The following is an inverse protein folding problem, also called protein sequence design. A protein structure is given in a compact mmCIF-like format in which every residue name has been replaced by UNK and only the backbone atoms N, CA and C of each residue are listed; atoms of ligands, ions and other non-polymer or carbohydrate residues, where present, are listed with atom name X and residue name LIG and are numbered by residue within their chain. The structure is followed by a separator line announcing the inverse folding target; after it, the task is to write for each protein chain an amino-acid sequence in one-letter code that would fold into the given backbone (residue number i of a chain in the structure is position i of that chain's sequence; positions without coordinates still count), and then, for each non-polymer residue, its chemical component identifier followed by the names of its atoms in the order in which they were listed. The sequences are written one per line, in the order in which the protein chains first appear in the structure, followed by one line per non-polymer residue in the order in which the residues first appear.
data_IF_390266510119
#
_entry.id   IF_390266510119
#
_cell.length_a   1.000
_cell.length_b   1.000
_cell.length_c   1.000
_cell.angle_alpha   90.00
_cell.angle_beta   90.00
_cell.angle_gamma   90.00
#
_symmetry.space_group_name_H-M   'P 1'
#
loop_
_entity.id
_entity.type
_entity.pdbx_description
1 polymer ?
#
# COMPACT_ATOMS: atom_id res chain seq x y z
N UNK A 1 -10.27 -3.85 -15.76
CA UNK A 1 -10.23 -2.49 -14.92
C UNK A 1 -10.04 -3.25 -13.92
N UNK A 2 -9.17 -2.88 -13.22
CA UNK A 2 -8.91 -3.26 -11.64
C UNK A 2 -9.84 -2.25 -10.76
N UNK A 3 -10.20 -1.06 -11.14
CA UNK A 3 -11.28 -0.73 -9.84
C UNK A 3 -13.07 -1.42 -9.58
N UNK A 4 -13.46 -2.29 -10.93
CA UNK A 4 -14.67 -2.64 -11.05
C UNK A 4 -14.61 -4.26 -10.04
N UNK A 5 -13.47 -4.68 -10.35
CA UNK A 5 -13.08 -5.85 -8.75
C UNK A 5 -12.94 -5.21 -7.68
N UNK A 6 -12.24 -4.27 -7.07
CA UNK A 6 -11.62 -3.74 -6.00
C UNK A 6 -12.98 -3.04 -5.61
N UNK A 7 -14.19 -2.90 -6.13
CA UNK A 7 -15.64 -2.34 -5.90
C UNK A 7 -16.39 -3.64 -5.14
N UNK A 8 -16.30 -4.55 -6.19
CA UNK A 8 -17.13 -5.79 -6.24
C UNK A 8 -16.48 -6.32 -4.62
N UNK A 9 -15.12 -6.52 -4.37
CA UNK A 9 -14.32 -7.55 -3.00
C UNK A 9 -14.67 -6.58 -1.94
N UNK A 10 -15.01 -5.24 -2.17
CA UNK A 10 -15.38 -4.38 -1.00
C UNK A 10 -16.95 -4.55 -0.57
N UNK A 11 -17.67 -4.54 -1.69
CA UNK A 11 -19.04 -4.69 -1.36
C UNK A 11 -19.07 -6.20 -0.95
N UNK A 12 -18.45 -7.12 -1.26
CA UNK A 12 -18.35 -8.53 -0.30
C UNK A 12 -17.81 -8.98 0.91
N UNK A 13 -16.52 -8.06 0.71
CA UNK A 13 -16.55 -7.54 2.25
C UNK A 13 -17.46 -7.09 3.55
N UNK A 14 -17.67 -6.25 3.28
CA UNK A 14 -18.87 -5.24 4.04
C UNK A 14 -20.10 -5.89 4.29
N UNK A 15 -20.38 -6.97 3.10
CA UNK A 15 -21.58 -8.39 3.22
C UNK A 15 -21.22 -9.33 4.30
N UNK A 16 -19.75 -9.39 4.59
CA UNK A 16 -19.75 -10.71 5.64
C UNK A 16 -18.90 -11.69 4.54
N UNK A 17 -19.17 -11.61 3.19
CA UNK A 17 -18.89 -12.89 2.07
C UNK A 17 -17.21 -12.86 1.76
N UNK A 18 -16.68 -13.66 3.06
CA UNK A 18 -14.64 -13.54 2.80
C UNK A 18 -15.03 -14.64 1.86
N UNK A 19 -15.73 -15.67 1.45
CA UNK A 19 -15.90 -16.97 0.42
C UNK A 19 -15.38 -15.79 -1.21
N UNK A 20 -16.16 -14.86 -1.41
CA UNK A 20 -16.36 -14.34 -2.31
C UNK A 20 -15.22 -13.04 -2.73
N UNK A 21 -15.08 -12.36 -1.70
CA UNK A 21 -13.94 -11.74 -1.39
C UNK A 21 -12.36 -12.46 -2.26
N UNK A 22 -12.25 -13.91 -1.40
CA UNK A 22 -10.97 -14.36 -1.88
C UNK A 22 -10.99 -14.87 -3.39
N UNK A 23 -12.21 -15.36 -4.26
CA UNK A 23 -12.81 -15.10 -5.00
C UNK A 23 -12.48 -14.38 -6.44
N UNK A 24 -12.91 -13.04 -5.94
CA UNK A 24 -12.44 -11.96 -6.81
C UNK A 24 -11.18 -11.16 -6.75
N UNK A 25 -10.39 -11.63 -5.40
CA UNK A 25 -8.52 -11.29 -5.18
C UNK A 25 -7.99 -12.54 -6.30
N UNK A 26 -8.41 -13.78 -6.34
CA UNK A 26 -8.03 -14.56 -7.25
C UNK A 26 -7.81 -14.65 -8.61
N UNK A 27 -9.60 -13.49 -9.06
CA UNK A 27 -9.38 -13.56 -10.38
C UNK A 27 -8.62 -12.43 -10.98
N UNK A 28 -8.26 -11.70 -9.88
CA UNK A 28 -7.58 -10.04 -10.41
C UNK A 28 -6.02 -10.65 -10.09
N UNK A 29 -5.58 -11.70 -9.65
CA UNK A 29 -4.41 -12.28 -9.67
C UNK A 29 -4.10 -12.97 -10.85
N UNK A 30 -5.06 -13.75 -11.00
CA UNK A 30 -4.88 -14.58 -12.83
C UNK A 30 -4.83 -13.52 -13.74
N UNK A 31 -5.86 -12.51 -13.60
CA UNK A 31 -5.48 -11.62 -14.59
C UNK A 31 -4.94 -10.17 -14.83
N UNK A 32 -3.87 -10.43 -13.80
CA UNK A 32 -2.65 -9.59 -13.06
C UNK A 32 -3.28 -8.32 -13.47
N UNK A 33 -4.22 -8.06 -12.92
CA UNK A 33 -5.35 -6.76 -12.65
C UNK A 33 -4.91 -6.22 -11.76
N UNK A 34 -3.74 -5.17 -11.29
CA UNK A 34 -3.16 -4.80 -10.22
C UNK A 34 -3.94 -2.81 -9.94
N UNK A 35 -3.77 -2.54 -9.57
CA UNK A 35 -4.51 -0.97 -8.93
C UNK A 35 -3.03 0.10 -9.67
N UNK A 36 -2.75 0.74 -10.00
CA UNK A 36 -2.01 1.73 -11.02
C UNK A 36 -1.61 2.54 -9.31
N UNK A 37 0.10 2.19 -9.24
CA UNK A 37 0.24 2.86 -7.90
C UNK A 37 -0.14 4.33 -7.11
N UNK A 38 -0.55 4.98 -6.70
CA UNK A 38 -0.26 6.56 -6.26
C UNK A 38 1.22 7.15 -6.53
N UNK A 39 0.82 8.00 -7.28
CA UNK A 39 2.21 8.95 -7.59
C UNK A 39 2.16 10.26 -7.36
N UNK A 40 3.34 10.88 -6.29
CA UNK A 40 2.47 12.32 -6.06
C UNK A 40 4.28 12.88 -6.70
N UNK A 41 4.49 14.20 -6.99
CA UNK A 41 5.76 14.92 -6.83
C UNK A 41 5.65 16.39 -6.50
N UNK A 42 6.59 17.10 -5.73
CA UNK A 42 7.16 18.10 -5.45
C UNK A 42 8.16 18.71 -6.92
N UNK A 43 8.12 20.47 -6.17
CA UNK A 43 9.09 21.09 -6.94
C UNK A 43 9.82 21.62 -5.94
N UNK A 44 11.10 21.42 -5.92
CA UNK A 44 12.64 22.25 -5.28
C UNK A 44 13.36 22.70 -5.84
N UNK A 45 13.69 23.57 -5.47
CA UNK A 45 14.75 24.14 -6.52
C UNK A 45 14.90 24.16 -7.83
N UNK A 46 14.09 24.04 -8.65
CA UNK A 46 14.13 23.73 -9.67
C UNK A 46 14.31 22.41 -10.79
N UNK A 47 14.20 21.46 -9.00
CA UNK A 47 14.03 20.11 -9.61
C UNK A 47 13.01 19.10 -9.34
N UNK A 48 12.40 18.53 -9.99
CA UNK A 48 11.44 17.66 -9.74
C UNK A 48 11.62 16.47 -8.93
N UNK A 49 10.93 16.06 -7.81
CA UNK A 49 10.73 15.25 -6.74
C UNK A 49 9.67 13.92 -6.69
N UNK A 50 9.73 13.01 -7.34
CA UNK A 50 8.65 11.92 -7.26
C UNK A 50 8.76 11.24 -5.97
N UNK A 51 6.98 10.94 -6.34
CA UNK A 51 7.32 9.96 -5.12
C UNK A 51 5.96 8.86 -5.29
N UNK A 52 6.42 7.39 -5.45
CA UNK A 52 5.28 6.58 -5.72
C UNK A 52 5.15 5.35 -4.35
N UNK A 53 3.53 5.52 -4.00
CA UNK A 53 3.05 4.65 -2.79
C UNK A 53 4.29 3.67 -2.62
N UNK A 54 4.65 3.18 -1.35
CA UNK A 54 5.21 1.90 -1.40
C UNK A 54 6.38 1.90 -1.80
N UNK A 55 7.60 3.01 -2.96
CA UNK A 55 8.39 2.77 -3.20
C UNK A 55 9.75 3.76 -2.44
N UNK A 56 11.24 3.47 -2.45
CA UNK A 56 12.18 4.00 -1.41
C UNK A 56 13.24 4.37 -2.37
N UNK A 57 12.61 4.80 -4.17
CA UNK A 57 13.60 4.78 -5.17
C UNK A 57 14.11 6.76 -5.01
N UNK A 58 13.45 7.30 -4.11
CA UNK A 58 14.14 8.57 -3.94
C UNK A 58 15.63 8.66 -3.73
N UNK A 59 16.52 9.11 -3.77
CA UNK A 59 17.86 8.90 -3.17
C UNK A 59 18.50 9.48 -2.01
N UNK A 60 17.27 9.96 -1.38
CA UNK A 60 17.02 10.78 -0.09
C UNK A 60 15.81 9.79 0.85
N UNK A 61 15.24 9.14 0.30
CA UNK A 61 14.80 8.22 1.19
C UNK A 61 14.52 8.37 2.66
N UNK A 62 15.78 7.36 2.87
CA UNK A 62 15.82 7.16 3.99
C UNK A 62 15.45 8.30 4.85
N UNK A 63 16.06 9.34 4.40
CA UNK A 63 16.33 10.66 5.50
C UNK A 63 14.77 11.01 5.98
N UNK A 64 14.32 11.04 4.57
CA UNK A 64 12.39 11.34 4.18
C UNK A 64 11.61 10.71 5.64
N UNK A 65 11.99 9.64 5.24
CA UNK A 65 11.06 8.66 6.31
C UNK A 65 11.67 9.21 7.98
N UNK A 66 13.01 9.11 8.10
CA UNK A 66 13.33 9.33 9.47
C UNK A 66 12.24 10.74 9.82
N UNK A 67 12.84 11.82 9.03
CA UNK A 67 12.06 12.85 9.39
C UNK A 67 10.37 12.87 9.83
N UNK A 68 9.67 12.09 8.71
CA UNK A 68 8.70 11.53 9.10
C UNK A 68 7.92 11.05 10.51
N UNK A 69 8.87 10.07 10.89
CA UNK A 69 8.67 9.18 12.27
C UNK A 69 8.82 10.11 13.34
N UNK A 70 9.87 11.35 13.15
CA UNK A 70 10.31 12.01 13.95
C UNK A 70 9.18 13.24 14.24
N UNK A 71 8.35 13.80 13.24
CA UNK A 71 7.33 14.35 13.00
C UNK A 71 6.45 13.52 13.64
N UNK A 72 5.76 12.48 13.43
CA UNK A 72 4.78 11.51 14.01
C UNK A 72 4.66 11.53 15.54
N UNK A 73 6.34 11.15 15.81
CA UNK A 73 6.23 11.64 17.40
C UNK A 73 5.99 12.52 17.68
N UNK A 74 6.16 13.74 17.78
CA UNK A 74 6.10 15.37 17.97
C UNK A 74 4.61 15.36 17.56
N UNK A 75 3.77 14.96 16.68
CA UNK A 75 2.54 14.74 16.34
C UNK A 75 1.86 14.23 17.59
N UNK A 76 2.34 13.32 17.64
CA UNK A 76 1.81 12.53 19.41
C UNK A 76 1.65 12.74 20.34
N UNK A 77 2.85 13.40 20.92
CA UNK A 77 3.03 14.13 22.26
C UNK A 77 2.15 15.45 22.45
N UNK A 78 1.51 15.56 21.16
CA UNK A 78 0.66 16.89 21.35
C UNK A 78 -0.63 16.68 20.92
N UNK A 79 -1.27 15.45 21.17
CA UNK A 79 -2.19 15.12 21.72
C UNK A 79 -2.48 14.05 19.86
N UNK A 80 -1.68 13.96 19.00
CA UNK A 80 -2.08 13.11 17.63
C UNK A 80 -2.66 11.64 18.54
N UNK A 81 -3.66 11.25 17.65
CA UNK A 81 -4.05 9.67 18.41
C UNK A 81 -4.42 9.15 16.43
N UNK A 82 -3.25 8.44 16.38
CA UNK A 82 -3.25 7.68 14.95
C UNK A 82 -4.24 7.04 14.61
N UNK A 83 -5.04 6.31 16.05
CA UNK A 83 -5.72 5.42 16.27
C UNK A 83 -7.53 6.05 16.69
N UNK A 84 -7.33 7.21 16.31
CA UNK A 84 -8.91 7.72 15.97
C UNK A 84 -9.52 7.55 15.18
N UNK A 85 -10.60 6.98 15.29
CA UNK A 85 -11.34 6.33 13.86
C UNK A 85 -11.70 7.27 13.12
N UNK A 86 -11.39 8.55 13.09
CA UNK A 86 -12.03 9.66 12.24
C UNK A 86 -10.94 9.55 10.90
N UNK A 87 -10.00 9.00 10.36
CA UNK A 87 -10.07 8.19 9.16
C UNK A 87 -10.81 7.44 8.26
N UNK A 88 -11.63 8.19 7.45
CA UNK A 88 -11.84 6.94 6.31
C UNK A 88 -10.99 6.20 6.10
N UNK A 89 -11.72 4.60 6.29
CA UNK A 89 -10.45 3.62 5.75
C UNK A 89 -9.97 3.78 4.20
N UNK A 90 -8.70 4.45 4.58
CA UNK A 90 -7.80 3.96 3.07
C UNK A 90 -7.23 2.80 2.86
N UNK A 91 -7.69 1.98 2.21
CA UNK A 91 -6.93 0.32 1.87
C UNK A 91 -5.60 0.43 1.48
N UNK A 92 -4.67 0.45 3.11
CA UNK A 92 -3.13 -0.04 2.46
C UNK A 92 -2.71 -1.51 2.42
N UNK A 93 -2.89 -2.47 1.42
CA UNK A 93 -2.26 -3.77 1.73
C UNK A 93 -1.20 -3.75 1.26
N UNK A 94 -0.66 -3.94 2.15
CA UNK A 94 0.67 -4.33 2.37
C UNK A 94 1.64 -5.16 1.00
N UNK A 95 2.90 -4.75 0.83
CA UNK A 95 3.97 -5.55 0.21
C UNK A 95 4.29 -6.77 0.83
N UNK A 96 3.79 -7.68 0.03
CA UNK A 96 4.82 -8.98 0.36
C UNK A 96 5.79 -8.67 -1.04
N UNK A 97 6.84 -8.24 0.29
CA UNK A 97 8.77 -8.97 -0.10
C UNK A 97 8.34 -9.99 -1.26
N UNK A 98 8.65 -9.74 -2.76
CA UNK A 98 9.44 -11.12 -3.06
C UNK A 98 11.32 -10.96 -3.21
N UNK A 99 11.70 -12.05 -2.05
CA UNK A 99 13.18 -12.18 -1.91
C UNK A 99 12.79 -13.71 -1.12
N UNK A 100 12.40 -14.55 -1.86
CA UNK A 100 13.23 -16.34 -1.89
C UNK A 100 12.98 -16.88 -3.40
N UNK A 101 13.90 -16.43 -4.37
CA UNK A 101 13.75 -17.08 -5.20
C UNK A 101 14.77 -18.51 -4.85
N UNK A 102 14.20 -19.52 -5.30
CA UNK A 102 15.46 -20.87 -5.36
C UNK A 102 15.68 -21.92 -4.34
N UNK A 103 15.09 -22.30 -3.10
CA UNK A 103 15.62 -23.59 -2.87
C UNK A 103 14.53 -24.93 -2.54
N UNK A 104 14.19 -25.79 -3.64
CA UNK A 104 13.80 -27.50 -2.99
C UNK A 104 13.15 -28.03 -4.08
N UNK A 105 13.16 -27.59 -5.34
CA UNK A 105 12.48 -28.75 -6.16
C UNK A 105 13.54 -30.27 -5.74
N UNK A 106 13.05 -30.37 -5.13
CA UNK A 106 13.39 -32.43 -4.42
C UNK A 106 12.61 -32.57 -3.42
N UNK A 107 11.49 -34.00 -3.44
CA UNK A 107 11.61 -34.61 -4.31
C UNK A 107 10.45 -35.58 -3.05
N UNK A 108 9.55 -37.02 -3.91
CA UNK A 108 8.88 -37.61 -3.25
C UNK A 108 7.19 -37.70 -3.22
#
# INVERSE_FOLDING_TARGET
DSSVYILLSNVYAESGKWADVSRTRRLMKQGRLKKEPGCSWIEVQNEMHGFLVGDNVHPRSRELYDMLHDLLDEMKLSGYDPDSASFAEVDEEGSASEQDDLLGMVGG
#
